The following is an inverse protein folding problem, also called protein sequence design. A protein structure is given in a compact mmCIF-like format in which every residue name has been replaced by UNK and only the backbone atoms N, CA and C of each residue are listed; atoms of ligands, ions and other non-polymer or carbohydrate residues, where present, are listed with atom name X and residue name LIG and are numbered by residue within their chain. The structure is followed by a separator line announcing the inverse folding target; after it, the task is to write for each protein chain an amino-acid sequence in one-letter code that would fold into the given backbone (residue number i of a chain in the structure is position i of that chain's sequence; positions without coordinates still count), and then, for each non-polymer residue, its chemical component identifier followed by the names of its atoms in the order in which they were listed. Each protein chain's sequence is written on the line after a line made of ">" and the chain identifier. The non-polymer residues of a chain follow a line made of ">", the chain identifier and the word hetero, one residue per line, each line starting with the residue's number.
data_IF_486572771726
#
_entry.id   IF_486572771726
#
_cell.length_a   1.000
_cell.length_b   1.000
_cell.length_c   1.000
_cell.angle_alpha   90.00
_cell.angle_beta   90.00
_cell.angle_gamma   90.00
#
_symmetry.space_group_name_H-M   'P 1'
#
loop_
_entity.id
_entity.type
_entity.pdbx_description
1 polymer ?
#
# COMPACT_ATOMS: atom_id res chain seq x y z
N UNK A 1 -31.58 9.10 -12.91
CA UNK A 1 -30.75 7.99 -13.80
C UNK A 1 -29.35 8.05 -13.63
N UNK A 2 -28.31 8.51 -14.01
CA UNK A 2 -27.29 8.66 -14.38
C UNK A 2 -26.42 8.75 -12.56
N UNK A 3 -26.58 10.40 -11.85
CA UNK A 3 -26.66 10.53 -10.63
C UNK A 3 -27.03 9.59 -9.59
N UNK A 4 -28.08 8.62 -9.81
CA UNK A 4 -28.80 7.59 -8.75
C UNK A 4 -27.78 6.93 -8.99
N UNK A 5 -27.58 5.65 -10.26
CA UNK A 5 -26.83 5.13 -10.19
C UNK A 5 -25.69 5.33 -9.78
N UNK A 6 -24.91 6.60 -9.70
CA UNK A 6 -23.45 6.96 -9.03
C UNK A 6 -23.55 7.19 -7.66
N UNK A 7 -25.05 7.77 -7.39
CA UNK A 7 -24.80 7.62 -5.69
C UNK A 7 -25.19 6.18 -5.67
N UNK A 8 -25.62 5.09 -5.86
CA UNK A 8 -25.94 3.22 -5.64
C UNK A 8 -24.57 2.87 -5.35
N UNK A 9 -23.75 2.99 -6.49
CA UNK A 9 -22.42 2.37 -6.84
C UNK A 9 -21.62 3.12 -5.69
N UNK A 10 -21.23 4.57 -5.25
CA UNK A 10 -20.54 5.40 -3.89
C UNK A 10 -21.29 4.87 -2.39
N UNK A 11 -22.69 4.43 -2.66
CA UNK A 11 -23.41 4.09 -1.27
C UNK A 11 -23.18 2.61 -0.87
N UNK A 12 -22.89 1.56 -1.96
CA UNK A 12 -22.27 0.25 -1.89
C UNK A 12 -21.10 0.01 -2.11
N UNK A 13 -20.01 0.65 -2.38
CA UNK A 13 -18.51 0.97 -2.06
C UNK A 13 -18.06 1.26 -0.61
N UNK A 14 -18.65 2.37 -0.28
CA UNK A 14 -18.58 3.21 0.94
C UNK A 14 -19.00 1.85 2.15
N UNK A 15 -20.17 1.25 2.26
CA UNK A 15 -20.49 0.31 3.07
C UNK A 15 -19.68 -1.08 2.84
N UNK A 16 -19.14 -1.57 1.44
CA UNK A 16 -17.89 -2.57 1.54
C UNK A 16 -16.89 -1.71 2.38
N UNK A 17 -15.86 -1.04 2.42
CA UNK A 17 -15.23 -0.17 2.66
C UNK A 17 -15.19 -0.19 4.60
N UNK A 18 -16.48 0.53 4.93
CA UNK A 18 -16.81 0.33 6.31
C UNK A 18 -16.96 -0.96 7.31
N UNK A 19 -17.39 -2.33 5.95
CA UNK A 19 -17.44 -3.35 6.78
C UNK A 19 -16.06 -3.81 6.87
N UNK A 20 -15.09 -3.28 5.90
CA UNK A 20 -13.84 -4.02 5.54
C UNK A 20 -12.78 -3.24 7.03
N UNK A 21 -13.22 -2.46 7.24
CA UNK A 21 -12.13 -1.42 8.37
C UNK A 21 -12.74 -1.60 9.40
N UNK A 22 -13.71 -2.01 9.62
CA UNK A 22 -14.35 -3.29 11.06
C UNK A 22 -13.72 -4.89 11.17
N UNK A 23 -12.91 -5.32 10.22
CA UNK A 23 -12.89 -6.76 9.94
C UNK A 23 -11.27 -6.75 10.18
N UNK A 24 -11.03 -5.22 10.15
CA UNK A 24 -9.22 -4.27 10.40
C UNK A 24 -9.29 -4.21 12.06
N UNK A 25 -10.23 -3.61 12.66
CA UNK A 25 -10.65 -3.62 13.77
C UNK A 25 -10.34 -4.71 14.58
N UNK A 26 -11.22 -6.05 14.09
CA UNK A 26 -11.47 -7.37 14.73
C UNK A 26 -9.77 -8.19 14.54
N UNK A 27 -9.71 -7.99 13.44
CA UNK A 27 -8.20 -8.40 13.11
C UNK A 27 -6.69 -8.02 13.86
N UNK A 28 -7.14 -6.89 14.23
CA UNK A 28 -5.86 -5.91 15.13
C UNK A 28 -6.49 -6.32 16.87
N UNK A 29 -7.81 -6.47 16.90
CA UNK A 29 -7.97 -6.82 17.83
C UNK A 29 -7.68 -8.51 18.61
N UNK A 30 -7.35 -9.73 17.95
CA UNK A 30 -7.07 -10.89 17.24
C UNK A 30 -5.64 -11.43 17.80
N UNK A 31 -4.83 -9.97 16.96
CA UNK A 31 -3.48 -10.43 16.64
C UNK A 31 -2.75 -9.39 18.16
N UNK A 32 -3.66 -8.87 18.80
CA UNK A 32 -3.25 -8.28 20.53
C UNK A 32 -3.63 -9.98 21.01
N UNK A 33 -4.42 -10.90 20.94
CA UNK A 33 -4.65 -11.50 21.90
C UNK A 33 -3.78 -12.89 21.42
N UNK A 34 -3.82 -13.24 20.22
CA UNK A 34 -2.60 -14.23 19.77
C UNK A 34 -1.10 -14.34 20.47
N UNK A 35 -0.44 -15.24 20.80
CA UNK A 35 1.41 -15.07 20.87
C UNK A 35 1.69 -16.10 19.95
N UNK A 36 2.40 -15.02 18.69
CA UNK A 36 2.89 -16.09 17.92
C UNK A 36 4.48 -16.18 18.33
N UNK A 37 4.61 -18.04 18.24
CA UNK A 37 5.90 -18.62 18.79
C UNK A 37 7.02 -18.06 17.61
N UNK A 38 7.69 -17.52 18.29
CA UNK A 38 9.23 -17.31 18.03
C UNK A 38 9.36 -18.35 16.63
N UNK A 39 9.53 -18.06 15.50
CA UNK A 39 10.82 -19.23 14.42
C UNK A 39 12.03 -18.77 14.03
N UNK A 40 12.92 -18.62 14.77
CA UNK A 40 14.35 -18.22 13.93
C UNK A 40 14.55 -19.07 12.44
N UNK A 41 14.74 -18.41 11.76
CA UNK A 41 15.53 -18.77 10.22
C UNK A 41 17.21 -17.96 10.11
N UNK A 42 18.05 -18.88 9.88
CA UNK A 42 19.42 -18.57 10.21
C UNK A 42 19.62 -18.00 8.09
N UNK A 43 20.27 -17.22 8.53
CA UNK A 43 21.29 -16.78 7.29
C UNK A 43 22.40 -17.54 5.95
N UNK A 44 22.07 -18.04 5.15
CA UNK A 44 23.14 -18.13 4.08
C UNK A 44 22.65 -17.76 2.98
N UNK A 45 23.90 -17.19 2.15
CA UNK A 45 24.07 -16.91 1.00
C UNK A 45 24.97 -17.60 0.05
N UNK A 46 24.00 -17.57 -1.33
CA UNK A 46 25.13 -18.10 -2.43
C UNK A 46 24.34 -17.33 -3.63
N UNK A 47 25.07 -16.26 -4.43
CA UNK A 47 24.88 -15.65 -5.78
C UNK A 47 25.05 -16.60 -6.71
N UNK A 48 24.84 -16.84 -8.00
CA UNK A 48 25.01 -16.87 -9.19
C UNK A 48 23.98 -18.06 -9.57
N UNK A 49 22.68 -18.48 -8.90
CA UNK A 49 21.33 -19.53 -9.49
C UNK A 49 20.53 -18.25 -10.56
N UNK A 50 19.99 -17.10 -9.81
CA UNK A 50 18.66 -16.97 -9.67
C UNK A 50 18.93 -16.25 -11.70
N UNK A 51 19.79 -16.17 -11.89
CA UNK A 51 19.73 -15.44 -13.45
C UNK A 51 18.71 -16.77 -14.55
N UNK A 52 19.26 -17.86 -14.49
CA UNK A 52 18.95 -18.66 -15.05
C UNK A 52 17.28 -19.28 -14.66
N UNK A 53 17.19 -19.08 -13.75
CA UNK A 53 15.70 -19.55 -12.97
C UNK A 53 14.50 -18.28 -13.41
N UNK A 54 14.94 -16.98 -13.34
CA UNK A 54 14.21 -15.89 -14.09
C UNK A 54 13.38 -16.00 -15.45
N UNK A 55 14.48 -16.53 -16.16
CA UNK A 55 14.31 -16.92 -17.68
C UNK A 55 13.65 -17.94 -18.08
N UNK A 56 13.07 -19.09 -16.98
CA UNK A 56 12.53 -20.10 -17.16
C UNK A 56 11.37 -20.29 -16.92
N UNK A 57 11.27 -19.05 -16.41
CA UNK A 57 9.56 -18.85 -15.38
C UNK A 57 9.05 -17.97 -16.69
N UNK A 58 9.48 -17.64 -17.86
CA UNK A 58 8.94 -16.77 -18.39
C UNK A 58 7.58 -17.56 -19.04
N UNK A 59 7.86 -18.75 -19.47
CA UNK A 59 7.12 -19.54 -20.66
C UNK A 59 6.15 -20.13 -19.96
N UNK A 60 5.72 -20.18 -18.71
CA UNK A 60 4.71 -21.01 -18.35
C UNK A 60 3.74 -20.35 -17.21
N UNK A 61 3.33 -19.01 -17.18
CA UNK A 61 2.78 -18.35 -16.55
C UNK A 61 1.10 -18.68 -17.40
N UNK A 62 0.49 -19.76 -16.93
CA UNK A 62 -1.06 -20.11 -17.53
C UNK A 62 -2.17 -19.42 -16.95
N UNK A 63 -3.40 -19.13 -17.28
CA UNK A 63 -4.60 -18.64 -16.89
C UNK A 63 -4.99 -18.81 -15.44
N UNK A 64 -4.59 -20.06 -15.68
CA UNK A 64 -4.59 -20.64 -14.13
C UNK A 64 -4.87 -20.13 -12.79
N UNK A 65 -3.55 -19.40 -12.84
CA UNK A 65 -3.13 -18.36 -11.53
C UNK A 65 -4.21 -17.08 -11.12
N UNK A 66 -5.10 -17.04 -12.05
CA UNK A 66 -6.41 -15.97 -11.83
C UNK A 66 -7.90 -17.44 -11.03
N UNK A 67 -7.15 -18.22 -10.94
CA UNK A 67 -8.30 -18.97 -10.47
C UNK A 67 -7.61 -19.68 -8.84
N UNK A 68 -6.67 -19.23 -8.71
CA UNK A 68 -5.33 -19.08 -7.23
C UNK A 68 -6.63 -18.67 -6.20
N UNK A 69 -6.74 -19.04 -5.31
CA UNK A 69 -7.25 -18.08 -3.82
C UNK A 69 -6.51 -17.18 -3.38
N UNK A 70 -5.35 -17.56 -3.42
CA UNK A 70 -3.86 -16.46 -3.07
C UNK A 70 -2.98 -16.18 -4.16
N UNK A 71 -3.10 -15.24 -5.24
CA UNK A 71 -2.50 -15.80 -5.82
C UNK A 71 -1.26 -14.93 -5.80
N UNK A 72 0.18 -15.54 -6.47
CA UNK A 72 1.30 -14.63 -5.96
C UNK A 72 1.39 -13.35 -6.93
N UNK A 73 1.65 -12.16 -6.35
CA UNK A 73 1.79 -11.13 -7.00
C UNK A 73 2.74 -10.70 -8.17
N UNK A 74 3.83 -12.22 -8.09
CA UNK A 74 4.90 -11.86 -9.15
C UNK A 74 4.51 -12.43 -10.54
N UNK A 75 3.73 -13.65 -9.99
CA UNK A 75 2.94 -14.53 -10.93
C UNK A 75 2.30 -13.63 -12.26
N UNK A 76 1.09 -12.92 -11.51
CA UNK A 76 -0.01 -11.97 -11.71
C UNK A 76 0.99 -10.85 -12.59
N UNK A 77 1.67 -10.25 -11.82
CA UNK A 77 2.36 -9.11 -12.90
C UNK A 77 3.22 -9.38 -14.38
N UNK A 78 3.72 -10.99 -14.20
CA UNK A 78 4.21 -11.72 -14.94
C UNK A 78 3.03 -12.50 -16.46
N UNK A 79 2.37 -12.52 -15.92
CA UNK A 79 1.12 -13.21 -16.59
C UNK A 79 0.29 -12.01 -17.46
N UNK A 80 0.32 -10.72 -16.54
CA UNK A 80 -0.49 -9.54 -16.55
C UNK A 80 0.35 -8.78 -18.00
N UNK A 81 1.91 -8.81 -17.52
CA UNK A 81 3.15 -7.91 -18.56
C UNK A 81 3.21 -8.85 -20.16
N UNK A 82 3.30 -9.94 -20.06
CA UNK A 82 2.79 -11.17 -21.03
C UNK A 82 1.54 -10.77 -21.75
N UNK A 83 0.19 -10.37 -21.28
CA UNK A 83 -1.25 -10.49 -21.67
C UNK A 83 -1.64 -9.08 -22.14
N UNK A 84 -1.38 -8.48 -21.59
CA UNK A 84 -1.02 -6.62 -21.25
C UNK A 84 -0.21 -5.81 -21.93
N UNK A 85 0.53 -6.07 -22.05
CA UNK A 85 1.72 -4.71 -21.72
C UNK A 85 2.79 -5.40 -22.87
N UNK A 86 2.55 -6.23 -23.55
CA UNK A 86 3.41 -7.34 -24.81
C UNK A 86 4.77 -7.20 -23.94
N UNK A 87 4.79 -7.61 -22.66
CA UNK A 87 6.74 -7.72 -22.13
C UNK A 87 7.05 -6.16 -22.06
N UNK A 88 6.99 -5.17 -22.24
CA UNK A 88 7.25 -3.66 -21.84
C UNK A 88 7.33 -3.98 -20.51
N UNK A 89 7.30 -4.27 -19.68
CA UNK A 89 7.34 -4.13 -18.49
C UNK A 89 8.68 -5.37 -17.60
N UNK A 90 9.43 -6.21 -18.86
CA UNK A 90 10.71 -6.77 -17.99
C UNK A 90 11.33 -6.16 -16.88
N UNK A 91 11.67 -5.10 -16.97
CA UNK A 91 12.34 -4.01 -16.12
C UNK A 91 12.10 -3.49 -14.82
N UNK A 92 10.74 -3.51 -15.06
CA UNK A 92 9.77 -3.27 -13.88
C UNK A 92 9.90 -4.15 -11.89
N UNK A 93 10.24 -4.02 -11.19
CA UNK A 93 10.22 -4.63 -10.06
C UNK A 93 8.74 -4.61 -9.55
N UNK A 94 8.01 -5.40 -9.18
CA UNK A 94 6.94 -5.74 -8.28
C UNK A 94 7.35 -6.04 -6.88
N UNK A 95 6.50 -5.33 -5.85
CA UNK A 95 6.53 -6.07 -4.10
C UNK A 95 5.63 -5.64 -3.77
N UNK A 96 5.17 -6.59 -2.31
CA UNK A 96 4.47 -5.82 -1.55
C UNK A 96 5.26 -4.94 -0.39
N UNK A 97 3.97 -4.01 0.24
CA UNK A 97 4.67 -2.97 1.12
C UNK A 97 3.84 -3.15 2.06
N UNK A 98 4.56 -3.41 3.54
CA UNK A 98 3.86 -3.59 4.65
C UNK A 98 3.58 -2.59 5.38
N UNK A 99 4.26 -1.59 5.13
CA UNK A 99 4.56 0.12 5.74
C UNK A 99 3.10 0.85 4.46
N UNK A 100 2.55 0.65 3.51
CA UNK A 100 2.07 1.70 3.17
C UNK A 100 0.78 1.71 3.09
N UNK A 101 0.10 2.51 4.07
CA UNK A 101 -1.49 2.99 4.48
C UNK A 101 -2.07 4.48 3.96
N UNK A 102 -1.86 4.43 2.88
CA UNK A 102 -2.40 5.63 2.13
C UNK A 102 -2.82 5.93 0.94
N UNK A 103 -2.55 4.90 0.52
CA UNK A 103 -2.65 4.40 -1.04
C UNK A 103 -2.58 2.35 -1.08
N UNK A 104 -3.27 2.32 -2.10
CA UNK A 104 -3.14 0.51 -2.41
C UNK A 104 -2.19 0.48 -3.19
N UNK A 105 -1.90 1.09 -4.02
CA UNK A 105 -0.74 1.04 -4.84
C UNK A 105 0.37 2.32 -4.83
N UNK A 106 1.33 1.89 -5.81
CA UNK A 106 2.19 3.33 -5.92
C UNK A 106 3.23 2.64 -7.20
N UNK A 107 3.04 3.41 -7.90
CA UNK A 107 4.26 3.30 -9.16
C UNK A 107 5.36 4.72 -8.65
N UNK A 108 7.05 3.99 -8.57
CA UNK A 108 7.83 4.89 -8.57
C UNK A 108 8.75 5.12 -9.54
N UNK A 109 9.39 5.76 -9.81
CA UNK A 109 10.48 5.76 -10.98
C UNK A 109 11.64 6.73 -10.22
N UNK A 110 12.81 5.52 -10.40
CA UNK A 110 14.27 6.19 -9.71
C UNK A 110 15.01 6.98 -11.03
N UNK A 111 15.94 7.24 -10.78
CA UNK A 111 17.18 7.29 -11.42
C UNK A 111 17.95 6.32 -12.12
N UNK A 112 18.21 6.07 -13.18
CA UNK A 112 18.43 5.00 -13.66
C UNK A 112 17.64 3.83 -14.20
N UNK A 113 16.21 4.71 -14.74
CA UNK A 113 15.17 3.84 -15.39
C UNK A 113 14.81 2.38 -14.22
N UNK A 114 15.23 2.52 -13.16
CA UNK A 114 14.60 1.16 -12.10
C UNK A 114 12.83 1.98 -11.89
N UNK A 115 12.25 1.04 -12.14
CA UNK A 115 10.68 1.88 -12.56
C UNK A 115 10.00 0.63 -11.29
N UNK A 116 9.33 0.61 -10.00
CA UNK A 116 9.15 0.13 -8.94
C UNK A 116 7.19 0.10 -8.53
N UNK A 117 6.98 -0.99 -8.83
CA UNK A 117 5.49 -0.96 -8.09
C UNK A 117 5.18 -1.72 -7.44
N UNK A 118 5.05 -1.07 -6.15
CA UNK A 118 4.36 -1.61 -5.02
C UNK A 118 3.01 -1.75 -4.45
N UNK A 119 2.45 -2.78 -3.89
CA UNK A 119 1.06 -3.10 -3.60
C UNK A 119 0.96 -2.88 -1.95
N UNK A 120 0.14 -2.35 -1.39
CA UNK A 120 0.11 -2.11 0.03
C UNK A 120 -0.82 -3.44 0.79
N UNK A 121 0.02 -4.39 1.69
CA UNK A 121 -0.46 -5.20 2.34
C UNK A 121 -1.63 -5.27 3.44
N UNK A 122 -1.40 -3.97 4.19
CA UNK A 122 -2.12 -3.41 5.14
C UNK A 122 -3.80 -3.11 4.79
N UNK A 123 -3.91 -2.39 3.22
CA UNK A 123 -5.00 -2.48 2.64
C UNK A 123 -5.63 -3.30 1.74
N UNK A 124 -4.52 -4.31 0.92
CA UNK A 124 -5.28 -5.01 0.23
C UNK A 124 -5.65 -7.01 0.79
N UNK A 125 -4.96 -6.89 1.95
CA UNK A 125 -4.90 -8.01 2.51
C UNK A 125 -6.46 -8.70 2.56
N UNK A 126 -7.52 -7.77 3.20
CA UNK A 126 -8.32 -7.56 3.74
C UNK A 126 -9.56 -7.74 2.07
N UNK A 127 -9.49 -7.33 1.02
CA UNK A 127 -9.77 -7.04 -0.21
C UNK A 127 -9.79 -8.10 -1.05
N UNK A 128 -10.89 -8.54 -2.07
CA UNK A 128 -11.26 -8.93 -2.98
C UNK A 128 -10.07 -9.37 -3.74
N UNK A 129 -9.74 -10.66 -4.24
CA UNK A 129 -9.13 -11.33 -5.51
C UNK A 129 -8.70 -10.03 -6.44
N UNK A 130 -9.93 -10.15 -6.90
CA UNK A 130 -10.20 -8.76 -7.72
C UNK A 130 -9.55 -7.27 -8.17
N UNK A 131 -10.05 -6.76 -6.54
CA UNK A 131 -9.67 -5.56 -6.01
C UNK A 131 -7.91 -5.76 -6.14
N UNK A 132 -7.31 -6.77 -5.91
CA UNK A 132 -5.98 -6.22 -5.81
C UNK A 132 -5.39 -6.67 -7.36
N UNK A 133 -6.15 -7.17 -8.22
CA UNK A 133 -5.69 -7.67 -9.47
C UNK A 133 -5.71 -6.46 -10.25
N UNK A 134 -7.03 -5.41 -10.30
CA UNK A 134 -7.43 -4.20 -10.50
C UNK A 134 -6.32 -3.22 -9.96
N UNK A 135 -5.53 -3.09 -9.03
CA UNK A 135 -4.77 -2.54 -7.97
C UNK A 135 -3.44 -2.59 -8.75
N UNK A 136 -2.96 -3.58 -9.25
CA UNK A 136 -1.69 -4.34 -9.45
C UNK A 136 -2.03 -3.91 -10.96
N UNK A 137 -2.77 -4.09 -11.82
CA UNK A 137 -2.66 -3.47 -13.64
C UNK A 137 -2.96 -2.25 -13.31
N UNK A 138 -3.82 -1.13 -12.72
CA UNK A 138 -3.19 0.35 -12.29
C UNK A 138 -2.26 0.61 -12.55
N UNK A 139 -1.53 0.23 -11.67
CA UNK A 139 0.14 0.70 -11.24
C UNK A 139 1.16 0.14 -12.54
N UNK A 140 0.33 -0.77 -12.81
CA UNK A 140 1.22 -1.38 -14.30
C UNK A 140 0.89 -0.45 -15.44
N UNK A 141 0.10 0.28 -15.58
CA UNK A 141 -0.48 0.99 -16.58
C UNK A 141 0.20 2.58 -15.80
N UNK A 142 0.56 2.83 -15.00
CA UNK A 142 1.39 4.02 -14.36
C UNK A 142 2.94 3.50 -15.08
N UNK A 143 3.18 2.18 -14.62
CA UNK A 143 4.71 1.77 -15.49
C UNK A 143 5.03 1.69 -16.87
N UNK A 144 4.08 1.40 -17.62
CA UNK A 144 4.22 1.19 -18.75
C UNK A 144 3.93 2.53 -19.53
N UNK A 145 3.23 3.88 -19.11
CA UNK A 145 3.35 5.21 -19.43
C UNK A 145 4.86 5.61 -19.10
N UNK A 146 5.40 5.38 -17.93
CA UNK A 146 6.84 5.91 -17.71
C UNK A 146 7.78 5.21 -18.21
N UNK A 147 8.29 3.82 -18.83
CA UNK A 147 8.72 2.94 -19.58
C UNK A 147 9.00 3.80 -21.05
N UNK A 148 7.48 4.13 -21.80
CA UNK A 148 7.15 4.32 -22.88
C UNK A 148 7.17 5.55 -23.26
N UNK A 149 6.71 6.44 -22.63
CA UNK A 149 6.41 7.47 -22.51
C UNK A 149 8.04 8.21 -22.29
N UNK A 150 8.90 8.81 -23.18
CA UNK A 150 9.76 9.82 -22.91
C UNK A 150 9.78 11.24 -22.51
N UNK A 151 9.18 11.08 -20.78
CA UNK A 151 9.24 12.05 -19.65
C UNK A 151 8.70 14.00 -19.92
N UNK A 152 7.29 13.51 -21.04
CA UNK A 152 7.49 15.20 -21.86
C UNK A 152 6.50 15.91 -20.90
N UNK A 153 5.74 14.85 -19.90
CA UNK A 153 4.61 15.75 -19.04
C UNK A 153 4.52 15.43 -18.12
N UNK A 154 5.59 15.25 -16.88
CA UNK A 154 5.84 14.79 -15.64
C UNK A 154 5.10 15.61 -14.91
N UNK A 155 4.23 16.50 -15.03
CA UNK A 155 4.13 17.53 -14.28
C UNK A 155 2.99 18.61 -13.89
N UNK A 156 2.11 18.16 -14.65
CA UNK A 156 0.51 18.70 -15.03
C UNK A 156 -0.54 17.57 -14.22
N UNK A 157 -0.84 16.12 -13.96
CA UNK A 157 -2.15 15.31 -13.27
C UNK A 157 -0.99 14.47 -12.46
N UNK A 158 -2.04 14.29 -11.59
CA UNK A 158 -2.05 12.48 -10.73
C UNK A 158 -1.47 11.36 -11.84
N UNK A 159 -1.15 11.66 -13.00
CA UNK A 159 -0.88 10.31 -13.62
C UNK A 159 -2.04 9.73 -14.85
N UNK A 160 -2.96 10.16 -14.29
CA UNK A 160 -4.26 9.88 -15.36
C UNK A 160 -5.04 10.49 -16.41
N UNK A 161 -4.20 10.97 -17.04
CA UNK A 161 -4.16 11.56 -18.42
C UNK A 161 -4.96 10.57 -19.42
N UNK A 162 -5.51 11.41 -20.66
CA UNK A 162 -6.20 10.32 -21.89
C UNK A 162 -5.23 9.06 -21.73
N UNK A 163 -3.77 9.46 -21.92
CA UNK A 163 -2.77 7.96 -22.57
C UNK A 163 -3.27 6.98 -20.98
N UNK A 164 -3.54 7.12 -20.05
CA UNK A 164 -4.07 6.09 -18.70
C UNK A 164 -5.11 5.79 -19.11
N UNK A 165 -5.90 6.61 -19.54
CA UNK A 165 -7.81 6.11 -19.38
C UNK A 165 -7.67 5.16 -21.09
N UNK A 166 -6.93 5.72 -22.06
CA UNK A 166 -7.30 4.50 -23.11
C UNK A 166 -6.45 3.30 -22.46
N UNK A 167 -5.19 2.94 -22.08
CA UNK A 167 -4.92 1.22 -21.64
C UNK A 167 -5.58 0.86 -20.33
N UNK A 168 -6.39 1.64 -19.39
CA UNK A 168 -7.36 1.32 -18.35
C UNK A 168 -8.61 0.60 -19.20
N UNK A 169 -9.17 1.29 -19.94
CA UNK A 169 -10.67 1.21 -21.36
C UNK A 169 -10.00 -0.24 -21.99
N UNK A 170 -9.25 -0.31 -22.63
CA UNK A 170 -8.74 -1.31 -23.66
C UNK A 170 -8.39 -2.25 -22.42
N UNK A 171 -8.38 -2.76 -21.52
CA UNK A 171 -8.12 -4.22 -20.35
C UNK A 171 -9.20 -4.21 -19.93
N UNK A 172 -10.27 -3.12 -19.49
CA UNK A 172 -11.87 -3.31 -18.93
C UNK A 172 -12.15 -4.20 -19.97
N UNK A 173 -12.28 -3.61 -21.04
CA UNK A 173 -13.21 -4.14 -22.25
C UNK A 173 -12.31 -5.67 -22.81
N UNK A 174 -11.75 -5.91 -21.99
CA UNK A 174 -10.92 -6.95 -22.57
C UNK A 174 -11.03 -8.05 -21.48
N UNK A 175 -11.06 -8.11 -20.27
CA UNK A 175 -11.04 -8.83 -18.85
C UNK A 175 -12.21 -9.17 -18.32
N UNK A 176 -13.18 -7.62 -18.31
CA UNK A 176 -14.15 -7.48 -17.25
C UNK A 176 -13.66 -6.82 -16.26
N UNK A 177 -12.61 -6.14 -16.23
CA UNK A 177 -12.12 -5.69 -14.85
C UNK A 177 -12.82 -4.27 -14.86
N UNK A 178 -12.50 -3.32 -13.42
CA UNK A 178 -13.20 -2.21 -13.41
C UNK A 178 -11.84 -1.26 -13.08
N UNK A 179 -10.60 -1.36 -14.04
CA UNK A 179 -9.80 -0.26 -13.60
C UNK A 179 -10.27 0.84 -13.43
N UNK A 180 -10.09 1.76 -12.34
CA UNK A 180 -10.35 3.32 -12.29
C UNK A 180 -9.26 4.38 -11.87
N UNK A 181 -9.56 5.19 -11.82
CA UNK A 181 -8.38 6.65 -11.67
C UNK A 181 -8.54 6.28 -10.13
N UNK A 182 -9.58 6.47 -9.33
CA UNK A 182 -9.22 6.30 -7.94
C UNK A 182 -9.90 5.27 -7.43
N UNK A 183 -9.02 4.88 -6.89
CA UNK A 183 -9.05 3.81 -5.83
C UNK A 183 -9.99 4.00 -4.83
N UNK A 184 -11.12 3.64 -4.35
CA UNK A 184 -11.73 4.01 -2.82
C UNK A 184 -11.21 2.89 -1.59
N UNK A 185 -10.33 3.27 -1.25
CA UNK A 185 -9.87 3.10 0.17
C UNK A 185 -10.13 4.52 1.73
N UNK A 186 -11.19 5.09 1.49
CA UNK A 186 -11.32 6.13 2.40
C UNK A 186 -11.36 5.78 3.66
N UNK A 187 -12.24 4.67 3.86
CA UNK A 187 -12.14 4.42 5.35
C UNK A 187 -11.36 3.50 6.05
N UNK A 188 -10.49 2.35 5.08
CA UNK A 188 -9.62 1.64 5.78
C UNK A 188 -7.63 2.73 5.64
N UNK A 189 -7.88 3.59 5.09
CA UNK A 189 -6.70 5.31 5.13
C UNK A 189 -7.06 5.58 6.54
N UNK A 190 -8.28 5.88 6.56
CA UNK A 190 -8.65 6.57 7.96
C UNK A 190 -8.23 6.01 9.34
N UNK A 191 -8.82 4.09 9.23
CA UNK A 191 -8.14 3.96 10.04
C UNK A 191 -6.83 3.86 10.27
N UNK A 192 -6.42 3.34 9.93
CA UNK A 192 -4.83 3.50 9.83
C UNK A 192 -4.16 5.13 9.97
N UNK A 193 -4.76 6.19 10.13
CA UNK A 193 -4.56 7.64 10.40
C UNK A 193 -4.70 8.18 11.81
N UNK A 194 -4.41 6.94 12.55
CA UNK A 194 -4.71 7.26 13.61
C UNK A 194 -3.69 8.33 14.74
N UNK A 195 -2.94 9.59 14.35
CA UNK A 195 -2.06 10.06 14.68
C UNK A 195 -2.73 11.66 14.20
N UNK A 196 -3.06 11.98 15.22
CA UNK A 196 -3.86 13.94 15.00
C UNK A 196 -3.19 14.95 15.17
N UNK A 197 -3.07 15.49 14.79
CA UNK A 197 -2.40 17.29 15.24
C UNK A 197 -3.36 18.31 14.20
N UNK A 198 -3.87 19.39 15.41
CA UNK A 198 -4.30 20.39 15.24
C UNK A 198 -3.47 21.47 15.42
N UNK A 199 -3.63 22.59 14.32
CA UNK A 199 -2.82 23.22 13.89
C UNK A 199 -3.33 24.46 14.90
N UNK A 200 -2.71 25.65 15.36
CA UNK A 200 -3.57 26.46 16.87
C UNK A 200 -3.67 27.47 15.99
N UNK A 201 -3.38 28.38 14.53
CA UNK A 201 -3.29 29.25 13.94
C UNK A 201 -4.69 29.55 12.98
N UNK A 202 -4.76 30.30 12.12
CA UNK A 202 -5.73 30.77 11.43
C UNK A 202 -6.69 30.08 10.43
N UNK A 203 -5.40 28.79 10.06
CA UNK A 203 -5.73 27.88 9.10
C UNK A 203 -7.12 26.64 9.60
N UNK A 204 -7.42 26.60 10.77
CA UNK A 204 -8.34 26.00 11.36
C UNK A 204 -10.02 26.15 10.68
N UNK A 205 -9.81 27.28 10.45
CA UNK A 205 -11.10 27.86 9.49
C UNK A 205 -11.22 27.77 7.87
N UNK A 206 -9.83 27.03 7.41
CA UNK A 206 -10.00 27.13 6.38
C UNK A 206 -10.05 25.83 5.47
N UNK A 207 -11.14 25.48 4.31
CA UNK A 207 -11.03 24.62 3.85
C UNK A 207 -9.60 24.32 3.19
N UNK A 208 -9.28 22.75 2.87
CA UNK A 208 -10.20 21.51 3.17
C UNK A 208 -10.14 21.38 4.42
N UNK A 209 -8.99 21.63 5.39
CA UNK A 209 -8.10 20.54 5.79
C UNK A 209 -8.62 20.93 7.18
N UNK A 210 -8.88 22.29 7.61
CA UNK A 210 -9.33 22.74 8.64
C UNK A 210 -8.41 22.93 10.05
N UNK A 211 -6.90 23.05 9.51
CA UNK A 211 -5.94 22.72 10.56
C UNK A 211 -5.54 21.32 10.81
N UNK A 212 -6.20 20.37 10.27
CA UNK A 212 -5.93 19.09 10.71
C UNK A 212 -4.38 18.53 10.22
N UNK A 213 -3.91 17.56 10.60
CA UNK A 213 -2.77 16.63 10.05
C UNK A 213 -3.16 15.25 10.64
N UNK A 214 -3.89 14.54 9.62
CA UNK A 214 -3.79 12.79 10.11
C UNK A 214 -2.62 11.63 9.57
N UNK A 215 -2.50 10.90 10.23
CA UNK A 215 -1.08 10.24 9.49
C UNK A 215 -0.48 9.14 10.22
N UNK A 216 -0.63 7.89 10.11
CA UNK A 216 -0.28 6.58 10.49
C UNK A 216 0.51 6.52 11.33
N UNK A 217 2.10 7.64 11.31
CA UNK A 217 3.03 7.38 12.10
C UNK A 217 2.90 8.25 13.05
N UNK A 218 3.56 8.48 14.21
CA UNK A 218 4.03 8.96 15.06
C UNK A 218 4.94 10.58 15.00
N UNK A 219 4.90 11.01 13.69
CA UNK A 219 5.66 12.16 13.13
C UNK A 219 4.95 12.92 13.23
N UNK A 220 5.60 14.23 14.16
CA UNK A 220 4.58 16.04 14.14
C UNK A 220 4.92 16.01 12.47
N UNK A 221 4.11 17.25 11.62
CA UNK A 221 4.31 18.00 10.50
C UNK A 221 6.05 19.04 11.25
N UNK A 222 6.85 18.85 10.24
CA UNK A 222 7.64 19.61 10.20
C UNK A 222 8.78 19.83 9.05
N UNK A 223 9.59 20.51 8.70
CA UNK A 223 9.90 21.08 7.67
C UNK A 223 10.31 20.03 6.62
N UNK A 224 10.43 18.52 6.87
CA UNK A 224 10.84 17.87 5.43
C UNK A 224 9.08 17.51 5.05
N UNK A 225 8.38 18.49 5.55
CA UNK A 225 6.68 18.29 4.28
C UNK A 225 6.58 19.05 3.62
N UNK A 226 6.74 18.89 2.24
CA UNK A 226 6.24 19.74 0.95
C UNK A 226 5.58 21.06 1.09
N UNK A 227 4.77 20.70 2.14
CA UNK A 227 3.70 22.00 2.38
C UNK A 227 4.49 22.45 3.49
N UNK A 228 5.12 22.74 4.31
CA UNK A 228 5.36 23.18 5.77
C UNK A 228 5.90 24.49 5.67
N UNK A 229 6.72 24.68 4.42
CA UNK A 229 7.17 26.18 4.16
C UNK A 229 5.86 27.20 3.59
N UNK A 230 4.90 26.71 3.01
CA UNK A 230 3.89 27.11 2.72
C UNK A 230 3.04 27.76 3.88
N UNK A 231 2.76 26.67 4.64
CA UNK A 231 1.89 26.88 6.29
C UNK A 231 2.72 28.06 6.57
N UNK A 232 4.02 27.91 7.11
CA UNK A 232 4.30 28.61 7.85
C UNK A 232 4.56 30.30 7.27
N UNK A 233 4.82 30.43 6.05
CA UNK A 233 3.79 31.92 5.56
C UNK A 233 2.60 32.04 5.55
N UNK A 234 1.73 31.01 5.57
CA UNK A 234 0.70 31.90 5.16
C UNK A 234 -0.32 31.40 6.26
N UNK A 235 -0.07 30.58 7.21
CA UNK A 235 -0.95 31.08 8.80
C UNK A 235 0.41 31.06 9.60
N UNK A 236 1.54 30.25 10.22
CA UNK A 236 2.59 30.63 10.66
C UNK A 236 2.21 30.50 12.39
N UNK A 237 1.12 29.25 12.55
CA UNK A 237 0.65 28.36 13.39
C UNK A 237 1.42 26.98 13.78
N UNK A 238 0.91 26.56 14.68
CA UNK A 238 1.51 25.11 15.46
C UNK A 238 1.39 24.71 15.74
N UNK A 239 1.46 23.30 15.07
CA UNK A 239 0.39 21.48 15.53
C UNK A 239 0.53 21.17 16.96
N UNK A 240 -0.33 21.13 17.18
CA UNK A 240 -0.53 20.40 18.54
C UNK A 240 -1.08 18.84 18.52
N UNK A 241 -0.75 17.76 18.97
CA UNK A 241 -1.01 16.43 19.04
C UNK A 241 -2.62 16.92 19.43
N UNK A 242 -3.60 15.82 19.04
CA UNK A 242 -4.94 16.33 19.72
C UNK A 242 -5.49 14.03 19.71
N UNK A 243 -4.71 13.47 19.12
CA UNK A 243 -5.22 11.96 19.13
C UNK A 243 -3.49 11.10 18.42
N UNK A 244 -3.94 10.21 19.83
CA UNK A 244 -2.90 8.59 18.96
C UNK A 244 -4.03 7.50 19.33
N UNK A 245 -2.87 5.91 19.05
CA UNK A 245 -3.37 4.53 19.09
C UNK A 245 -2.73 4.78 20.75
N UNK A 246 -4.27 3.91 21.81
CA UNK A 246 -3.61 3.65 23.32
C UNK A 246 -1.99 2.87 23.23
N UNK A 247 -1.23 3.07 23.62
CA UNK A 247 0.15 2.52 24.25
C UNK A 247 -0.12 0.91 24.03
N UNK A 248 0.58 -0.02 23.21
CA UNK A 248 0.64 -0.99 23.61
C UNK A 248 1.42 -1.24 24.85
N UNK A 249 0.63 -2.12 25.63
CA UNK A 249 1.35 -2.51 26.95
C UNK A 249 2.90 -3.03 26.79
N UNK A 250 3.72 -2.71 27.17
CA UNK A 250 4.94 -2.83 26.98
C UNK A 250 4.85 -4.34 27.95
N UNK A 251 5.34 -5.26 27.30
CA UNK A 251 5.72 -6.78 27.62
C UNK A 251 6.79 -6.86 28.76
N UNK A 252 6.63 -7.12 30.03
CA UNK A 252 7.91 -6.70 31.10
C UNK A 252 8.70 -7.02 30.59
N UNK A 253 10.05 -6.24 30.28
CA UNK A 253 11.39 -6.93 30.05
C UNK A 253 11.90 -8.29 30.74
N UNK A 254 11.75 -9.10 30.15
CA UNK A 254 12.09 -10.42 30.36
C UNK A 254 13.78 -10.48 30.82
N UNK A 255 14.35 -10.19 32.32
CA UNK A 255 15.77 -10.25 32.06
C UNK A 255 16.16 -11.59 31.69
N UNK A 256 16.49 -11.62 30.32
CA UNK A 256 16.87 -13.06 30.09
C UNK A 256 18.44 -13.60 30.74
N UNK A 257 18.77 -12.42 31.11
CA UNK A 257 20.35 -13.01 32.43
C UNK A 257 19.11 -13.77 33.63
N UNK A 258 18.51 -13.19 34.20
CA UNK A 258 17.35 -14.23 35.40
C UNK A 258 17.55 -15.81 35.17
N UNK A 259 16.84 -15.38 33.84
CA UNK A 259 16.45 -17.39 33.16
C UNK A 259 17.88 -18.34 32.61
N UNK A 260 18.59 -17.87 32.93
CA UNK A 260 19.68 -17.97 32.21
C UNK A 260 20.42 -18.71 33.63
N UNK A 261 20.13 -17.94 34.59
CA UNK A 261 20.88 -18.08 35.93
C UNK A 261 20.16 -19.25 36.55
N UNK A 262 18.48 -19.10 36.57
CA UNK A 262 17.83 -19.97 37.20
C UNK A 262 17.76 -21.82 36.22
N UNK A 263 18.11 -21.40 35.27
CA UNK A 263 18.46 -22.79 34.21
C UNK A 263 19.44 -23.59 34.07
N UNK A 264 20.52 -22.83 34.77
CA UNK A 264 22.05 -23.29 35.09
C UNK A 264 22.23 -24.13 36.79
N UNK A 265 21.20 -23.24 37.33
CA UNK A 265 20.79 -24.35 39.07
C UNK A 265 20.20 -25.56 38.87
N UNK A 266 19.51 -25.87 37.68
CA UNK A 266 18.51 -26.62 37.45
C UNK A 266 19.37 -28.23 37.28
N UNK A 267 20.65 -28.35 36.50
CA UNK A 267 21.16 -29.48 35.49
C UNK A 267 22.70 -29.52 37.07
N UNK A 268 22.31 -29.16 38.32
CA UNK A 268 23.86 -30.32 39.15
C UNK A 268 22.29 -30.46 40.20
N UNK A 269 22.15 -31.68 39.87
CA UNK A 269 22.27 -32.79 41.14
C UNK A 269 21.28 -34.12 40.60
#
# INVERSE_FOLDING_TARGET
>A
MLQEQEKLEYERTHNADLELAKRMQRQSVIDLTVEEPATSCSHLSTIDSDFVFAQKLHNTVDESILDEETPDIHQLFLYFNKKYFDNKLDSVEVKWSSRMTRSAGTCTYKLGNHCIVALSEPLLKFRTKKEMMETLLHEMIHALLFVTQQNTDRVLTDGHGPPFLKEAKRINDAAGFDISVYHNFHNEVDYYLTHIWQCNGVCKTRPPYFGLVKRSMNRPPQPADTWYNEHQLTCGGTYTKTASPAPKRKKPAVNTLDQYITATKKTKH
#
